data_IF_718376815077
#
_entry.id   IF_718376815077
#
_cell.length_a   1.000
_cell.length_b   1.000
_cell.length_c   1.000
_cell.angle_alpha   90.00
_cell.angle_beta   90.00
_cell.angle_gamma   90.00
#
_symmetry.space_group_name_H-M   'P 1'
#
loop_
_entity.id
_entity.type
_entity.pdbx_description
1 polymer ?
#
# COMPACT_ATOMS: atom_id res chain seq x y z
N UNK A 1 5.89 13.51 -5.92
CA UNK A 1 4.72 12.63 -4.35
C UNK A 1 4.86 12.72 -3.19
N UNK A 2 4.44 12.75 -1.98
CA UNK A 2 4.47 12.47 -0.98
C UNK A 2 3.40 12.53 -0.19
N UNK A 3 3.14 11.47 1.13
CA UNK A 3 2.28 11.42 2.17
C UNK A 3 1.31 12.46 2.36
N UNK A 4 0.30 12.44 2.60
CA UNK A 4 -0.42 13.72 2.80
C UNK A 4 0.17 14.97 2.24
N UNK A 5 0.40 15.14 0.91
CA UNK A 5 0.73 15.75 -0.22
C UNK A 5 -0.43 16.50 -0.72
N UNK A 6 -1.30 16.36 -0.59
CA UNK A 6 -3.06 16.59 -0.90
C UNK A 6 -2.98 17.81 0.26
N UNK A 7 -2.85 17.50 1.89
CA UNK A 7 -3.19 18.73 2.90
C UNK A 7 -2.36 19.73 2.26
N UNK A 8 -2.62 21.11 3.24
CA UNK A 8 -1.95 22.12 2.86
C UNK A 8 -1.14 22.19 3.93
N UNK A 9 0.23 22.92 3.40
CA UNK A 9 1.78 22.72 4.24
C UNK A 9 1.35 23.61 6.07
N UNK A 10 0.40 24.21 6.16
CA UNK A 10 0.13 25.03 7.34
C UNK A 10 -0.77 23.65 8.40
N UNK A 11 -1.49 22.75 7.77
CA UNK A 11 -2.14 21.66 8.19
C UNK A 11 -1.20 20.93 8.65
N UNK A 12 0.06 20.59 7.91
CA UNK A 12 1.02 19.59 7.94
C UNK A 12 2.28 19.98 8.93
N UNK A 13 2.45 21.13 8.88
CA UNK A 13 3.18 21.91 10.21
C UNK A 13 2.04 21.47 11.50
N UNK A 14 0.70 21.39 11.64
CA UNK A 14 0.10 21.34 12.81
C UNK A 14 -0.01 19.69 13.17
N UNK A 15 0.06 18.48 12.11
CA UNK A 15 0.22 17.56 12.39
C UNK A 15 1.55 16.59 12.79
N UNK A 16 2.27 17.04 11.95
CA UNK A 16 3.54 16.44 11.59
C UNK A 16 5.11 17.01 12.87
N UNK A 17 5.58 16.34 13.82
CA UNK A 17 6.78 16.41 14.79
C UNK A 17 8.20 16.59 13.56
N UNK A 18 7.64 15.51 12.34
CA UNK A 18 8.45 15.17 10.83
C UNK A 18 7.53 15.03 10.13
N UNK A 19 7.63 15.69 8.91
CA UNK A 19 6.82 15.45 7.51
C UNK A 19 7.10 14.05 6.75
N UNK A 20 6.58 13.72 6.24
CA UNK A 20 6.61 12.73 5.27
C UNK A 20 7.58 13.00 4.55
N UNK A 21 8.87 12.05 4.06
CA UNK A 21 9.61 13.13 2.76
C UNK A 21 8.62 12.67 1.55
N UNK A 22 9.72 13.45 0.55
CA UNK A 22 9.14 13.52 -0.97
C UNK A 22 9.90 12.25 -1.30
N UNK A 23 9.29 11.52 -2.64
CA UNK A 23 9.57 10.53 -3.28
C UNK A 23 8.86 10.20 -4.88
N UNK A 24 9.45 9.42 -5.33
CA UNK A 24 9.62 10.03 -7.16
C UNK A 24 9.56 8.43 -7.41
N UNK A 25 9.18 7.62 -8.72
CA UNK A 25 9.03 6.15 -9.40
C UNK A 25 10.55 6.07 -9.20
N UNK A 26 11.78 7.15 -9.47
CA UNK A 26 13.25 6.72 -9.37
C UNK A 26 14.09 6.85 -7.51
N UNK A 27 13.73 7.03 -6.80
CA UNK A 27 13.58 6.71 -5.18
C UNK A 27 14.07 5.11 -5.16
N UNK A 28 15.19 4.91 -4.16
CA UNK A 28 14.93 3.44 -4.35
C UNK A 28 13.78 2.63 -3.61
N UNK A 29 14.10 1.37 -4.45
CA UNK A 29 13.06 0.13 -3.96
C UNK A 29 12.83 0.12 -2.38
N UNK A 30 13.43 -0.12 -1.36
CA UNK A 30 13.10 -0.09 -0.21
C UNK A 30 12.43 1.23 0.79
N UNK A 31 12.52 2.36 0.28
CA UNK A 31 11.65 3.48 0.32
C UNK A 31 10.57 3.25 -0.35
N UNK A 32 10.40 2.70 -1.74
CA UNK A 32 8.74 2.57 -2.10
C UNK A 32 7.98 1.50 -2.23
N UNK A 33 8.77 0.64 -1.56
CA UNK A 33 7.79 -0.39 -0.61
C UNK A 33 6.84 -0.16 0.31
N UNK A 34 8.07 0.61 1.40
CA UNK A 34 7.11 1.38 2.17
C UNK A 34 5.77 2.51 1.67
N UNK A 35 6.37 3.16 1.21
CA UNK A 35 5.52 4.46 0.34
C UNK A 35 4.53 3.91 -0.93
N UNK A 36 4.28 2.65 -0.85
CA UNK A 36 2.84 1.82 -1.37
C UNK A 36 1.62 2.39 -0.83
N UNK A 37 2.05 2.26 0.65
CA UNK A 37 0.69 2.73 1.58
C UNK A 37 -0.54 1.79 1.46
N UNK A 38 -1.61 2.69 0.88
CA UNK A 38 -2.42 1.99 0.23
C UNK A 38 -2.22 1.81 -1.12
N UNK A 39 -2.45 1.12 -1.53
CA UNK A 39 -2.57 0.22 -3.29
C UNK A 39 -4.24 0.48 -3.84
N UNK A 40 -4.40 1.39 -4.27
CA UNK A 40 -5.54 1.50 -4.67
C UNK A 40 -5.73 0.88 -6.34
N UNK A 41 -7.16 -0.17 -6.39
CA UNK A 41 -7.45 -0.94 -7.64
C UNK A 41 -8.26 -0.17 -8.15
N UNK A 42 -8.16 -0.24 -9.58
CA UNK A 42 -9.09 0.32 -10.46
C UNK A 42 -9.28 -0.69 -12.01
N UNK A 43 -10.19 -1.09 -12.31
CA UNK A 43 -10.65 -1.44 -13.46
C UNK A 43 -9.45 -1.37 -14.81
N UNK A 44 -9.50 -1.78 -15.73
CA UNK A 44 -8.74 -0.71 -16.80
C UNK A 44 -9.91 -0.43 -17.65
N UNK A 45 -11.52 -0.61 -17.70
CA UNK A 45 -12.01 -0.20 -18.26
C UNK A 45 -12.60 0.66 -18.07
N UNK A 46 -12.32 1.50 -17.13
CA UNK A 46 -13.15 2.89 -16.78
C UNK A 46 -12.69 4.16 -18.00
N UNK A 47 -13.42 4.36 -18.37
CA UNK A 47 -13.62 5.28 -19.55
C UNK A 47 -12.75 6.75 -19.32
N UNK A 48 -12.84 7.22 -17.89
CA UNK A 48 -12.29 8.49 -17.48
C UNK A 48 -11.02 7.79 -16.88
N UNK A 49 -10.44 7.24 -17.12
CA UNK A 49 -9.27 6.47 -16.19
C UNK A 49 -8.34 7.37 -15.97
N UNK A 50 -7.72 8.27 -17.08
CA UNK A 50 -6.64 9.22 -16.66
C UNK A 50 -7.44 10.49 -15.50
N UNK A 51 -8.56 10.33 -15.84
CA UNK A 51 -9.32 11.69 -15.01
C UNK A 51 -9.31 10.89 -13.29
N UNK A 52 -9.77 9.89 -13.10
CA UNK A 52 -9.55 9.02 -12.17
C UNK A 52 -8.42 8.95 -11.65
N UNK A 53 -7.16 8.82 -12.24
CA UNK A 53 -5.80 8.61 -11.58
C UNK A 53 -5.74 9.55 -11.03
N UNK A 54 -5.91 10.88 -11.57
CA UNK A 54 -5.24 12.42 -10.97
C UNK A 54 -6.02 12.95 -9.99
N UNK A 55 -7.80 12.29 -10.44
CA UNK A 55 -8.56 12.80 -9.27
C UNK A 55 -8.22 12.10 -7.66
N UNK A 56 -7.73 10.94 -7.61
CA UNK A 56 -7.45 10.08 -6.60
C UNK A 56 -6.28 10.77 -5.84
N UNK A 57 -4.81 10.86 -7.12
CA UNK A 57 -3.65 11.91 -6.42
C UNK A 57 -4.35 12.61 -5.85
N UNK A 58 -5.18 13.76 -6.27
CA UNK A 58 -5.03 14.93 -5.37
C UNK A 58 -5.82 14.73 -4.22
N UNK A 59 -6.63 13.06 -3.74
CA UNK A 59 -7.06 12.71 -2.57
C UNK A 59 -5.92 12.00 -1.48
N UNK A 60 -4.71 12.22 -2.12
CA UNK A 60 -3.48 11.68 -1.10
C UNK A 60 -3.54 9.64 -2.00
N UNK A 61 -3.94 9.91 -3.05
CA UNK A 61 -3.53 8.38 -3.21
C UNK A 61 -2.10 8.42 -3.94
N UNK A 62 -0.98 7.47 -3.66
CA UNK A 62 0.28 7.36 -3.81
C UNK A 62 0.73 6.17 -4.90
N UNK A 63 -0.09 4.98 -5.19
CA UNK A 63 0.06 4.36 -5.59
C UNK A 63 -1.63 3.49 -6.10
N UNK A 64 -1.47 3.14 -7.34
CA UNK A 64 -2.73 2.68 -8.07
C UNK A 64 -2.34 1.75 -9.18
N UNK A 65 -3.29 0.28 -9.02
CA UNK A 65 -2.78 -1.14 -9.93
C UNK A 65 -4.08 -0.52 -10.56
N UNK A 66 -3.93 -0.51 -12.12
CA UNK A 66 -4.90 -0.94 -13.08
C UNK A 66 -4.99 -2.16 -13.64
N UNK A 67 -6.35 -2.70 -13.52
CA UNK A 67 -6.67 -4.42 -13.52
C UNK A 67 -6.53 -4.90 -14.47
N UNK A 68 -6.19 -5.70 -15.49
CA UNK A 68 -7.11 -6.39 -16.66
C UNK A 68 -7.28 -7.54 -16.19
N UNK A 69 -7.26 -8.29 -14.93
CA UNK A 69 -7.57 -9.67 -14.17
C UNK A 69 -9.00 -9.91 -13.54
N UNK A 70 -8.95 -10.14 -12.49
CA UNK A 70 -10.40 -10.24 -12.05
C UNK A 70 -11.18 -9.23 -11.70
N UNK A 71 -10.99 -8.20 -12.08
CA UNK A 71 -12.06 -6.92 -12.11
C UNK A 71 -12.36 -6.66 -13.06
N UNK A 72 -12.29 -7.06 -14.46
CA UNK A 72 -12.78 -7.27 -15.69
C UNK A 72 -13.27 -8.72 -16.30
N UNK A 73 -14.40 -8.38 -17.09
CA UNK A 73 -15.18 -9.45 -17.52
C UNK A 73 -13.84 -10.20 -19.00
N UNK A 74 -13.85 -11.30 -19.14
CA UNK A 74 -12.50 -12.24 -19.74
C UNK A 74 -12.94 -11.64 -21.55
N UNK A 75 -14.24 -11.23 -21.95
CA UNK A 75 -14.80 -10.54 -23.03
C UNK A 75 -14.21 -9.09 -23.45
N UNK A 76 -13.60 -8.75 -22.53
CA UNK A 76 -13.37 -7.08 -21.87
C UNK A 76 -12.09 -6.82 -22.17
N UNK A 77 -11.33 -7.89 -22.10
CA UNK A 77 -9.80 -7.81 -21.60
C UNK A 77 -9.17 -7.13 -23.35
N UNK A 78 -9.47 -7.09 -24.44
CA UNK A 78 -9.19 -6.41 -25.62
C UNK A 78 -8.98 -5.35 -25.59
N UNK A 79 -10.47 -4.66 -25.16
CA UNK A 79 -10.95 -3.58 -25.49
C UNK A 79 -10.23 -2.44 -24.04
N UNK A 80 -10.06 -3.03 -22.69
CA UNK A 80 -9.19 -2.66 -21.54
C UNK A 80 -8.14 -2.73 -21.96
N UNK A 81 -7.55 -3.09 -23.07
CA UNK A 81 -5.82 -3.17 -22.95
C UNK A 81 -6.07 -1.50 -23.90
N UNK A 82 -6.70 -1.88 -25.05
CA UNK A 82 -6.94 -0.63 -25.76
C UNK A 82 -7.20 0.67 -25.04
N UNK A 83 -8.03 0.30 -24.00
CA UNK A 83 -8.72 1.83 -23.33
C UNK A 83 -7.60 1.99 -22.17
N UNK A 84 -6.06 0.89 -21.69
CA UNK A 84 -5.10 1.60 -20.74
C UNK A 84 -4.35 2.59 -21.63
N UNK A 85 -4.12 1.92 -23.02
CA UNK A 85 -2.96 2.52 -23.78
C UNK A 85 -3.57 3.73 -24.24
N UNK A 86 -4.92 4.21 -24.01
CA UNK A 86 -5.18 5.53 -24.90
C UNK A 86 -5.56 6.51 -23.31
N UNK A 87 -5.61 5.81 -22.43
CA UNK A 87 -5.34 6.40 -21.12
C UNK A 87 -4.21 6.90 -20.24
N UNK A 88 -2.82 6.22 -21.14
CA UNK A 88 -1.27 6.17 -20.22
C UNK A 88 -1.24 7.23 -21.04
N UNK A 89 -1.68 7.74 -22.33
CA UNK A 89 -1.27 8.48 -23.65
C UNK A 89 -1.92 9.98 -23.36
N UNK A 90 -3.29 9.76 -22.75
CA UNK A 90 -3.40 11.10 -21.99
C UNK A 90 -2.99 11.57 -20.82
N UNK A 91 -2.57 10.55 -20.08
CA UNK A 91 -2.07 11.04 -18.56
C UNK A 91 -0.07 11.55 -19.32
N UNK A 92 0.24 10.50 -20.13
CA UNK A 92 1.16 11.49 -20.82
C UNK A 92 1.23 12.69 -21.39
N UNK A 93 0.14 13.16 -22.07
CA UNK A 93 0.19 14.30 -22.99
C UNK A 93 -0.30 15.71 -21.56
N UNK A 94 -0.88 14.80 -20.50
CA UNK A 94 -1.55 16.27 -19.61
C UNK A 94 -0.40 16.42 -18.29
N UNK A 95 0.57 15.24 -18.32
CA UNK A 95 1.82 15.92 -17.45
C UNK A 95 2.88 16.74 -18.03
N UNK A 96 3.23 16.28 -19.51
CA UNK A 96 3.89 17.25 -20.46
C UNK A 96 3.07 18.77 -20.69
N UNK A 97 1.93 19.34 -20.44
CA UNK A 97 1.27 19.94 -21.02
C UNK A 97 1.54 20.56 -19.42
N UNK A 98 1.46 20.44 -18.42
CA UNK A 98 1.45 21.30 -17.08
C UNK A 98 2.91 21.56 -16.57
N UNK A 99 3.91 21.40 -17.70
CA UNK A 99 5.20 21.67 -17.51
C UNK A 99 6.12 21.72 -16.49
N UNK A 100 7.19 22.36 -16.33
CA UNK A 100 8.26 22.23 -14.76
C UNK A 100 7.43 23.68 -13.90
N UNK A 101 5.82 23.35 -13.77
CA UNK A 101 5.16 24.47 -12.75
C UNK A 101 6.26 25.11 -11.85
N UNK A 102 5.93 25.66 -11.17
CA UNK A 102 6.54 26.65 -10.18
C UNK A 102 7.36 25.87 -8.64
N UNK A 103 8.97 25.98 -8.80
CA UNK A 103 9.67 24.98 -7.50
C UNK A 103 9.17 25.94 -6.40
N UNK A 104 8.33 25.04 -5.13
CA UNK A 104 7.92 25.70 -4.30
C UNK A 104 9.58 25.69 -3.49
N UNK A 105 10.24 27.27 -3.57
CA UNK A 105 11.20 27.42 -3.16
C UNK A 105 11.69 27.19 -1.38
N UNK A 106 12.65 26.18 -1.26
CA UNK A 106 12.29 25.47 -0.07
C UNK A 106 12.23 24.07 -0.18
N UNK A 107 11.91 23.53 -1.09
CA UNK A 107 11.74 21.99 -1.75
C UNK A 107 12.83 21.58 -2.31
N UNK A 108 14.25 20.91 -2.61
CA UNK A 108 15.15 20.52 -3.43
C UNK A 108 14.48 19.08 -3.94
N UNK A 109 13.32 18.63 -3.63
CA UNK A 109 12.43 17.49 -4.54
C UNK A 109 11.00 18.20 -5.07
N UNK A 110 10.84 18.97 -4.86
CA UNK A 110 9.40 19.75 -5.85
C UNK A 110 9.85 19.41 -7.46
N UNK A 111 9.34 18.06 -7.91
CA UNK A 111 9.54 17.95 -9.05
C UNK A 111 7.92 18.48 -9.76
N UNK A 112 7.93 19.69 -10.90
CA UNK A 112 6.91 19.94 -11.15
C UNK A 112 6.24 19.32 -12.47
N UNK A 113 4.97 19.04 -11.99
CA UNK A 113 4.41 17.81 -12.90
C UNK A 113 3.19 17.24 -12.30
N UNK A 114 2.43 16.91 -13.46
CA UNK A 114 0.86 16.52 -12.58
C UNK A 114 1.27 15.37 -11.65
N UNK A 115 1.23 15.14 -10.04
CA UNK A 115 1.70 14.22 -9.14
C UNK A 115 0.97 13.19 -9.33
N UNK A 116 1.46 12.19 -10.73
CA UNK A 116 0.76 10.82 -10.81
C UNK A 116 1.35 10.03 -9.64
N UNK A 117 0.51 8.73 -9.21
CA UNK A 117 0.72 8.08 -8.30
C UNK A 117 1.88 7.15 -9.00
N UNK A 118 2.46 6.26 -8.06
CA UNK A 118 2.65 5.18 -9.07
C UNK A 118 1.89 4.60 -9.35
N UNK A 119 2.00 3.85 -10.73
CA UNK A 119 0.74 3.09 -11.33
C UNK A 119 1.74 1.86 -11.97
N UNK A 120 0.54 0.70 -11.77
CA UNK A 120 1.01 -0.53 -11.92
C UNK A 120 -0.24 -1.24 -12.76
N UNK A 121 0.22 -1.97 -13.24
CA UNK A 121 -0.90 -2.88 -14.60
C UNK A 121 -0.72 -4.23 -13.53
N UNK A 122 -1.95 -5.01 -13.01
CA UNK A 122 -2.28 -6.25 -12.74
C UNK A 122 -2.91 -6.48 -14.23
N UNK A 123 -1.79 -7.73 -15.07
CA UNK A 123 -2.13 -8.71 -16.15
C UNK A 123 -2.11 -9.82 -15.62
N UNK A 124 -2.80 -10.62 -16.56
CA UNK A 124 -3.35 -11.91 -16.61
C UNK A 124 -2.27 -13.08 -17.20
N UNK A 125 -1.54 -12.72 -18.48
CA UNK A 125 -0.18 -13.46 -18.38
C UNK A 125 1.39 -12.75 -18.45
N UNK A 126 2.18 -13.69 -18.76
CA UNK A 126 3.77 -12.47 -18.73
C UNK A 126 3.49 -12.52 -20.02
N UNK A 127 2.63 -12.58 -21.24
CA UNK A 127 3.32 -11.97 -22.78
C UNK A 127 2.34 -10.73 -23.01
N UNK A 128 1.28 -10.30 -22.03
CA UNK A 128 0.98 -8.93 -21.79
C UNK A 128 1.71 -8.03 -21.57
N UNK A 129 2.91 -8.16 -20.26
CA UNK A 129 4.00 -7.68 -20.06
C UNK A 129 4.42 -6.66 -21.49
N UNK A 130 5.00 -7.72 -22.12
CA UNK A 130 6.13 -7.22 -22.81
C UNK A 130 5.45 -6.28 -24.29
N UNK A 131 4.01 -7.05 -24.97
CA UNK A 131 3.09 -6.38 -25.44
C UNK A 131 3.01 -5.05 -25.16
N UNK A 132 1.94 -4.75 -23.97
CA UNK A 132 1.92 -3.56 -23.17
C UNK A 132 2.87 -2.90 -23.47
N UNK A 133 4.22 -3.11 -23.08
CA UNK A 133 5.34 -1.82 -22.70
C UNK A 133 5.43 -1.45 -24.49
N UNK A 134 5.42 -2.51 -25.18
CA UNK A 134 5.75 -2.22 -26.68
C UNK A 134 4.28 -1.14 -27.03
N UNK A 135 3.47 -1.47 -26.72
CA UNK A 135 2.05 -0.45 -27.34
C UNK A 135 2.27 0.40 -26.73
N UNK A 136 2.22 0.85 -25.24
CA UNK A 136 2.67 2.13 -24.94
C UNK A 136 3.71 3.19 -25.12
N UNK A 137 4.36 2.61 -26.03
CA UNK A 137 5.68 3.68 -26.32
C UNK A 137 6.18 4.81 -25.48
N UNK A 138 6.12 5.66 -25.88
CA UNK A 138 6.84 6.64 -24.72
C UNK A 138 6.06 7.25 -23.41
N UNK A 139 4.87 6.95 -23.73
CA UNK A 139 4.08 6.64 -22.48
C UNK A 139 4.16 5.96 -20.83
N UNK A 140 4.48 4.69 -21.51
CA UNK A 140 5.42 3.80 -20.31
C UNK A 140 6.23 4.51 -18.99
N UNK A 141 6.48 5.91 -19.48
CA UNK A 141 7.19 6.48 -18.69
C UNK A 141 6.09 6.92 -17.47
N UNK A 142 4.92 6.67 -17.80
CA UNK A 142 4.07 6.90 -16.75
C UNK A 142 4.13 5.36 -15.77
N UNK A 143 4.75 4.24 -16.46
CA UNK A 143 4.47 3.24 -15.76
C UNK A 143 5.42 2.71 -14.51
N UNK A 144 5.19 2.44 -13.29
CA UNK A 144 5.75 1.80 -12.49
C UNK A 144 6.47 0.29 -12.08
N UNK A 145 5.61 -0.29 -12.92
CA UNK A 145 5.51 -2.16 -13.12
C UNK A 145 4.51 -2.42 -13.31
N UNK A 146 4.54 -3.90 -12.67
CA UNK A 146 3.66 -4.74 -13.01
C UNK A 146 3.14 -5.43 -11.61
N UNK A 147 1.68 -6.03 -11.59
CA UNK A 147 1.20 -6.87 -10.35
C UNK A 147 0.89 -8.42 -11.23
N UNK A 148 1.76 -9.38 -10.65
CA UNK A 148 1.82 -10.79 -11.14
C UNK A 148 0.32 -11.91 -10.42
N UNK A 149 0.34 -11.98 -10.74
CA UNK A 149 -1.62 -12.79 -10.01
C UNK A 149 -0.54 -14.43 -9.68
N UNK A 150 -1.69 -14.94 -9.32
CA UNK A 150 -1.19 -16.42 -9.02
C UNK A 150 0.62 -17.00 -8.86
N UNK A 151 0.96 -16.06 -8.16
CA UNK A 151 2.29 -16.30 -8.38
C UNK A 151 3.01 -17.27 -7.96
N UNK A 152 3.75 -18.68 -8.12
CA UNK A 152 4.32 -19.88 -8.07
C UNK A 152 5.78 -19.53 -8.90
N UNK A 153 7.10 -20.37 -8.33
CA UNK A 153 8.26 -20.49 -9.21
C UNK A 153 8.22 -21.07 -10.37
N UNK A 154 7.18 -21.89 -10.98
CA UNK A 154 6.83 -21.82 -12.30
C UNK A 154 6.31 -20.85 -13.23
N UNK A 155 5.45 -20.54 -12.64
CA UNK A 155 4.18 -19.62 -13.46
C UNK A 155 5.29 -17.70 -13.22
N UNK A 156 5.80 -17.64 -11.93
CA UNK A 156 6.63 -16.18 -11.76
C UNK A 156 7.70 -16.33 -12.24
N UNK A 157 8.38 -17.06 -12.63
CA UNK A 157 9.58 -17.20 -13.48
C UNK A 157 9.51 -16.56 -15.04
N UNK A 158 8.14 -16.83 -15.57
CA UNK A 158 7.91 -16.72 -16.83
C UNK A 158 7.31 -14.71 -16.68
N UNK A 159 6.84 -14.51 -15.83
CA UNK A 159 6.69 -12.98 -15.87
C UNK A 159 7.96 -12.51 -15.55
N UNK A 160 8.88 -12.30 -14.63
CA UNK A 160 10.05 -12.05 -14.13
C UNK A 160 11.12 -11.89 -15.79
N UNK A 161 10.68 -13.04 -16.18
CA UNK A 161 11.60 -13.11 -17.71
C UNK A 161 11.08 -11.93 -18.57
N UNK A 162 10.01 -11.79 -18.86
CA UNK A 162 8.95 -11.00 -19.67
C UNK A 162 9.30 -9.40 -18.75
N UNK A 163 9.02 -9.40 -17.73
CA UNK A 163 9.43 -8.03 -17.33
C UNK A 163 10.88 -8.05 -17.33
N UNK A 164 12.17 -8.72 -17.12
CA UNK A 164 13.14 -7.92 -17.66
C UNK A 164 13.62 -7.65 -18.69
N UNK A 165 12.67 -8.58 -20.02
CA UNK A 165 12.58 -8.10 -21.18
C UNK A 165 11.90 -6.79 -21.63
N UNK A 166 10.60 -6.30 -21.22
CA UNK A 166 10.17 -5.33 -21.07
C UNK A 166 11.38 -4.19 -21.05
N UNK A 167 11.60 -3.94 -19.70
CA UNK A 167 12.49 -3.60 -18.76
C UNK A 167 14.07 -2.51 -19.78
N UNK A 168 14.43 -4.34 -20.35
CA UNK A 168 15.56 -3.74 -21.34
C UNK A 168 15.18 -2.66 -22.56
N UNK A 169 13.62 -3.38 -23.15
CA UNK A 169 13.40 -2.56 -24.35
C UNK A 169 13.09 -1.56 -23.77
N UNK A 170 12.15 -0.70 -22.91
CA UNK A 170 11.80 0.47 -22.77
C UNK A 170 13.02 1.64 -22.09
N UNK A 171 14.27 0.93 -22.02
CA UNK A 171 15.29 1.69 -21.37
C UNK A 171 15.07 2.00 -20.00
N UNK A 172 13.95 1.45 -19.10
CA UNK A 172 13.40 1.97 -17.97
C UNK A 172 13.04 1.06 -16.96
N UNK A 173 13.46 1.35 -15.64
CA UNK A 173 13.10 -0.03 -14.21
C UNK A 173 11.48 -0.08 -14.21
N UNK A 174 11.22 -1.63 -13.96
CA UNK A 174 9.95 -1.64 -14.00
C UNK A 174 9.92 -2.53 -12.79
N UNK A 175 9.17 -2.58 -11.80
CA UNK A 175 9.07 -3.44 -10.82
C UNK A 175 7.77 -4.38 -10.78
N UNK A 176 7.90 -5.75 -10.06
CA UNK A 176 7.34 -6.47 -10.21
C UNK A 176 6.76 -6.29 -9.00
N UNK A 177 5.39 -6.96 -8.63
CA UNK A 177 4.09 -7.35 -7.33
C UNK A 177 3.59 -8.33 -7.15
N UNK A 178 4.40 -9.67 -7.44
CA UNK A 178 3.85 -11.24 -6.90
C UNK A 178 2.99 -11.09 -5.97
N UNK A 179 1.04 -11.47 -6.64
CA UNK A 179 0.38 -12.27 -5.68
C UNK A 179 0.47 -13.26 -5.04
N UNK A 180 0.36 -13.66 -4.06
CA UNK A 180 0.48 -14.89 -2.92
C UNK A 180 -0.75 -15.32 -3.27
N UNK A 181 -1.59 -15.92 -4.01
CA UNK A 181 -3.00 -16.69 -3.76
C UNK A 181 -3.57 -17.90 -4.56
N UNK A 182 -2.59 -18.55 -5.07
CA UNK A 182 -2.73 -20.02 -5.19
C UNK A 182 -3.12 -20.93 -4.96
N UNK A 183 -4.11 -21.52 -4.68
CA UNK A 183 -4.76 -22.53 -3.87
C UNK A 183 -4.14 -23.26 -2.92
N UNK A 184 -2.81 -23.80 -3.59
CA UNK A 184 -1.73 -24.81 -3.06
C UNK A 184 -0.86 -24.29 -1.99
N UNK A 185 -0.60 -22.96 -1.91
CA UNK A 185 -0.23 -22.42 -0.89
C UNK A 185 -1.39 -22.82 0.87
N UNK A 186 -2.38 -23.20 0.83
CA UNK A 186 -3.18 -23.47 1.84
C UNK A 186 -3.31 -24.88 2.18
N UNK A 187 -2.48 -25.45 1.06
CA UNK A 187 -2.24 -27.34 1.20
C UNK A 187 -1.22 -27.48 2.65
N UNK A 188 -1.54 -28.24 3.47
CA UNK A 188 0.08 -28.12 4.51
C UNK A 188 1.13 -29.33 4.05
N UNK A 189 0.20 -30.01 2.97
CA UNK A 189 1.56 -31.22 2.52
C UNK A 189 2.44 -30.45 1.09
N UNK A 190 1.96 -29.20 0.49
CA UNK A 190 2.30 -28.36 -0.53
C UNK A 190 3.17 -27.35 -0.28
N UNK A 191 2.53 -26.51 0.47
CA UNK A 191 2.87 -25.30 1.21
C UNK A 191 4.11 -24.72 1.69
N UNK A 192 5.10 -25.79 2.64
CA UNK A 192 6.29 -25.51 2.21
C UNK A 192 7.51 -25.45 1.45
N UNK A 193 7.22 -26.24 0.46
CA UNK A 193 7.94 -26.63 -1.47
C UNK A 193 7.34 -25.34 -1.56
N UNK A 194 6.49 -24.85 -2.05
CA UNK A 194 5.79 -23.49 -2.81
C UNK A 194 6.18 -22.21 -2.26
N UNK A 195 6.62 -22.06 -1.15
CA UNK A 195 6.95 -21.14 -0.42
C UNK A 195 8.82 -21.06 -0.56
N UNK A 196 9.34 -22.04 -0.50
CA UNK A 196 10.79 -21.69 -1.06
C UNK A 196 11.08 -21.91 -2.28
N UNK A 197 9.94 -22.26 -2.99
CA UNK A 197 9.99 -22.18 -4.81
C UNK A 197 9.91 -20.47 -5.22
N UNK A 198 9.10 -20.06 -4.54
CA UNK A 198 8.43 -18.45 -4.83
C UNK A 198 9.74 -17.80 -3.95
N UNK A 199 10.43 -17.92 -2.59
CA UNK A 199 11.62 -17.50 -2.15
C UNK A 199 12.80 -17.52 -3.21
N UNK A 200 13.06 -18.22 -3.79
CA UNK A 200 14.33 -18.40 -4.52
C UNK A 200 13.94 -17.86 -5.86
N UNK A 201 12.64 -17.83 -7.07
CA UNK A 201 12.18 -17.20 -7.88
C UNK A 201 12.51 -15.58 -7.18
N UNK A 202 12.16 -14.70 -6.35
CA UNK A 202 11.66 -13.20 -6.03
C UNK A 202 13.44 -12.99 -5.67
N UNK A 203 14.45 -13.35 -5.06
CA UNK A 203 15.72 -13.51 -4.76
C UNK A 203 16.49 -13.66 -6.03
N UNK A 204 16.01 -14.49 -6.94
CA UNK A 204 16.51 -14.23 -7.71
C UNK A 204 16.75 -12.82 -8.96
N UNK A 205 15.57 -12.58 -8.75
CA UNK A 205 14.88 -11.27 -8.80
C UNK A 205 14.75 -9.63 -8.19
N UNK A 206 15.61 -10.01 -6.97
CA UNK A 206 15.66 -8.98 -5.83
C UNK A 206 15.12 -7.49 -6.12
N UNK A 207 15.83 -7.05 -6.80
CA UNK A 207 16.24 -5.81 -7.42
C UNK A 207 14.56 -5.14 -8.21
N UNK A 208 14.18 -6.48 -8.36
CA UNK A 208 12.85 -5.73 -9.39
C UNK A 208 11.60 -5.99 -8.50
N UNK A 209 11.76 -7.23 -7.47
CA UNK A 209 10.25 -6.88 -6.53
C UNK A 209 10.67 -6.08 -5.52
N UNK A 210 9.24 -5.73 -5.68
CA UNK A 210 8.87 -4.32 -5.24
C UNK A 210 8.22 -4.98 -3.58
N UNK A 211 7.52 -5.20 -3.74
CA UNK A 211 6.37 -5.75 -2.65
C UNK A 211 5.39 -7.26 -3.00
N UNK A 212 5.46 -8.08 -2.27
CA UNK A 212 4.39 -9.26 -2.27
C UNK A 212 3.22 -8.88 -1.94
N UNK A 213 2.41 -9.23 -2.68
CA UNK A 213 1.01 -9.04 -1.45
C UNK A 213 0.16 -10.57 -1.82
N UNK A 214 -0.84 -10.23 -1.39
CA UNK A 214 -1.80 -11.76 -0.34
C UNK A 214 -3.54 -11.68 -0.95
N UNK A 215 -3.21 -12.77 -1.82
CA UNK A 215 -4.88 -12.81 -2.28
C UNK A 215 -6.00 -13.61 -1.47
N UNK A 216 -6.24 -12.61 -0.66
CA UNK A 216 -7.06 -13.52 0.27
C UNK A 216 -8.47 -13.96 -0.16
N UNK A 217 -9.01 -13.62 -1.07
CA UNK A 217 -10.33 -13.86 -1.85
C UNK A 217 -10.20 -14.79 -2.55
N UNK A 218 -9.10 -15.33 -3.21
CA UNK A 218 -8.95 -16.47 -3.71
C UNK A 218 -8.20 -17.91 -2.58
N UNK A 219 -8.21 -17.32 -1.49
CA UNK A 219 -8.10 -18.53 -0.67
C UNK A 219 -9.11 -18.71 -0.06
N UNK A 220 -10.19 -18.18 0.22
CA UNK A 220 -10.94 -18.23 1.27
C UNK A 220 -12.07 -19.06 -0.31
N UNK A 221 -12.03 -18.48 -1.41
CA UNK A 221 -12.67 -19.06 -2.83
C UNK A 221 -12.27 -20.81 -2.53
N UNK A 222 -11.41 -20.75 -2.64
CA UNK A 222 -10.66 -21.92 -2.95
C UNK A 222 -11.52 -23.05 -1.86
N UNK A 223 -12.24 -22.75 -0.43
CA UNK A 223 -12.86 -23.71 0.34
C UNK A 223 -14.14 -22.72 0.38
N UNK A 224 -14.66 -22.45 -0.58
CA UNK A 224 -16.22 -22.04 -0.20
C UNK A 224 -16.43 -21.23 0.66
N UNK A 225 -15.25 -20.50 1.02
CA UNK A 225 -15.50 -19.45 2.39
C UNK A 225 -16.20 -18.17 1.70
N UNK A 226 -16.37 -16.99 2.52
CA UNK A 226 -16.76 -15.52 2.53
C UNK A 226 -16.54 -14.80 3.42
N UNK A 227 -15.95 -14.32 3.91
CA UNK A 227 -16.03 -13.39 5.34
C UNK A 227 -17.33 -12.40 5.68
N UNK A 228 -17.45 -12.33 6.67
CA UNK A 228 -18.99 -11.62 7.53
C UNK A 228 -17.39 -9.95 7.11
N UNK A 229 -18.66 -8.69 7.35
CA UNK A 229 -18.05 -7.63 7.84
C UNK A 229 -17.27 -6.99 8.77
N UNK A 230 -17.73 -8.18 9.62
CA UNK A 230 -16.70 -8.04 11.47
C UNK A 230 -15.99 -8.95 11.20
N UNK A 231 -15.46 -9.26 10.41
CA UNK A 231 -14.34 -10.76 10.50
C UNK A 231 -13.00 -10.09 9.29
N UNK A 232 -12.36 -10.13 10.31
CA UNK A 232 -10.92 -10.18 9.63
C UNK A 232 -10.14 -11.55 8.77
N UNK A 233 -9.06 -11.26 8.05
CA UNK A 233 -8.70 -12.31 7.36
C UNK A 233 -7.70 -13.24 8.81
N UNK A 234 -7.75 -13.01 9.90
CA UNK A 234 -7.00 -13.32 10.84
C UNK A 234 -8.00 -14.19 11.61
N UNK A 235 -9.29 -13.73 11.54
CA UNK A 235 -10.32 -14.55 12.32
C UNK A 235 -11.04 -16.34 11.14
N UNK A 236 -10.31 -16.23 10.07
CA UNK A 236 -10.41 -17.12 9.13
C UNK A 236 -8.67 -18.05 9.05
N UNK A 237 -9.24 -18.88 10.22
CA UNK A 237 -7.58 -19.49 10.15
C UNK A 237 -7.11 -20.43 9.37
N UNK A 238 -7.61 -20.77 8.41
CA UNK A 238 -6.75 -21.46 7.14
C UNK A 238 -5.67 -20.28 6.40
N UNK A 239 -6.28 -18.84 6.10
CA UNK A 239 -5.99 -17.91 5.98
C UNK A 239 -4.99 -17.33 7.12
N UNK A 240 -5.42 -16.91 8.25
CA UNK A 240 -4.59 -16.62 9.24
C UNK A 240 -2.85 -17.52 9.19
N UNK A 241 -3.14 -18.85 8.76
CA UNK A 241 -2.07 -20.13 8.75
C UNK A 241 -0.95 -19.44 7.89
N UNK A 242 -1.99 -19.46 6.74
CA UNK A 242 -0.97 -18.83 5.49
C UNK A 242 -0.06 -17.50 5.29
N UNK A 243 -0.48 -16.57 6.05
CA UNK A 243 -0.41 -14.80 6.09
C UNK A 243 1.02 -14.98 7.15
N UNK A 244 1.08 -16.59 8.07
CA UNK A 244 1.74 -16.51 9.19
C UNK A 244 2.98 -17.00 8.35
N UNK A 245 2.92 -18.13 8.07
CA UNK A 245 3.70 -18.87 7.43
C UNK A 245 4.79 -18.12 5.90
N UNK A 246 3.72 -17.43 5.40
CA UNK A 246 4.71 -16.02 4.42
C UNK A 246 5.51 -14.70 4.59
N UNK A 247 5.11 -14.62 6.10
CA UNK A 247 5.44 -13.93 6.58
C UNK A 247 6.83 -14.33 7.61
N UNK A 248 6.76 -15.08 7.86
CA UNK A 248 7.77 -16.98 8.38
C UNK A 248 8.96 -16.28 7.14
N UNK A 249 8.50 -16.62 6.13
CA UNK A 249 9.76 -17.25 4.59
C UNK A 249 9.88 -16.36 4.60
N UNK A 250 9.18 -15.00 3.76
CA UNK A 250 9.61 -13.61 2.82
C UNK A 250 9.24 -12.63 3.71
N UNK A 251 8.63 -12.61 4.95
CA UNK A 251 8.66 -11.46 5.56
C UNK A 251 9.99 -10.99 7.12
N UNK A 252 11.25 -11.60 6.65
CA UNK A 252 12.09 -11.79 7.70
C UNK A 252 13.04 -10.28 7.89
N UNK A 253 13.62 -9.91 8.79
CA UNK A 253 14.30 -8.93 9.59
C UNK A 253 15.90 -9.24 9.41
N UNK A 254 16.72 -10.03 8.68
CA UNK A 254 17.40 -10.45 8.67
C UNK A 254 18.53 -9.80 7.27
N UNK A 255 17.62 -8.90 6.42
CA UNK A 255 17.78 -8.61 5.00
C UNK A 255 17.29 -9.78 3.75
N UNK A 256 16.85 -10.51 4.33
CA UNK A 256 16.87 -11.52 3.19
C UNK A 256 14.86 -11.31 2.87
N UNK A 257 13.76 -11.02 4.03
CA UNK A 257 12.67 -10.95 3.47
C UNK A 257 12.74 -9.49 2.80
N UNK A 258 11.55 -9.47 1.99
CA UNK A 258 10.34 -8.23 1.44
C UNK A 258 9.57 -7.97 2.08
N UNK A 259 9.02 -6.72 1.49
CA UNK A 259 8.05 -6.14 1.83
C UNK A 259 6.47 -6.75 1.74
N UNK A 260 5.58 -7.17 2.44
CA UNK A 260 4.36 -7.90 2.52
C UNK A 260 3.45 -6.94 2.73
N UNK A 261 2.65 -6.98 1.82
CA UNK A 261 0.83 -6.23 1.79
C UNK A 261 -0.12 -6.49 2.60
N UNK A 262 -1.02 -6.16 3.43
CA UNK A 262 -2.23 -6.55 3.83
C UNK A 262 -2.81 -6.88 2.35
N UNK A 263 -3.47 -7.89 2.90
CA UNK A 263 -4.77 -8.21 1.98
C UNK A 263 -6.10 -7.26 1.69
N UNK A 264 -6.84 -7.42 0.58
CA UNK A 264 -8.18 -6.90 0.54
C UNK A 264 -9.18 -6.54 1.24
N UNK A 265 -9.72 -5.30 2.13
CA UNK A 265 -11.04 -5.45 2.95
C UNK A 265 -11.79 -5.55 1.40
N UNK A 266 -12.94 -6.26 1.90
CA UNK A 266 -14.06 -6.15 0.55
C UNK A 266 -14.85 -5.51 1.08
N UNK A 267 -15.23 -4.83 1.58
CA UNK A 267 -16.46 -3.79 1.99
C UNK A 267 -16.59 -2.33 2.35
N UNK A 268 -16.86 -1.74 1.85
CA UNK A 268 -17.28 -0.28 1.61
C UNK A 268 -18.53 -0.37 1.29
N UNK A 269 -18.88 1.45 2.25
CA UNK A 269 -20.63 1.67 2.21
C UNK A 269 -20.93 2.20 0.83
N UNK A 270 -22.27 1.15 0.37
CA UNK A 270 -22.59 1.94 -0.47
C UNK A 270 -23.37 3.15 0.53
N UNK A 271 -23.73 4.43 -0.46
CA UNK A 271 -24.57 5.39 0.09
C UNK A 271 -25.71 5.03 0.35
N UNK A 272 -26.08 4.52 1.52
CA UNK A 272 -27.92 4.64 2.02
C UNK A 272 -28.43 5.41 1.49
N UNK A 273 -29.23 5.98 1.04
CA UNK A 273 -30.10 7.16 0.79
C UNK A 273 -30.84 7.02 1.86
N UNK A 274 -30.29 8.17 2.76
CA UNK A 274 -31.01 8.45 4.05
C UNK A 274 -32.43 8.54 3.71
N UNK A 275 -33.51 7.10 4.39
CA UNK A 275 -34.63 7.65 4.88
C UNK A 275 -34.41 7.38 6.39
N UNK A 276 -34.61 8.03 6.83
CA UNK A 276 -35.38 8.48 7.79
C UNK A 276 -35.12 8.00 9.37
N UNK A 277 -35.85 8.28 10.47
CA UNK A 277 -34.43 8.17 11.54
C UNK A 277 -34.98 7.41 12.54
N UNK A 278 -34.03 7.22 13.56
CA UNK A 278 -34.24 5.93 14.44
C UNK A 278 -33.57 6.42 15.78
N UNK A 279 -34.25 7.30 16.78
CA UNK A 279 -33.50 7.66 17.88
C UNK A 279 -32.59 8.32 19.07
N UNK A 280 -33.54 9.77 18.83
CA UNK A 280 -33.35 10.27 20.12
C UNK A 280 -32.05 9.68 21.18
N UNK A 281 -31.40 10.81 21.24
CA UNK A 281 -30.51 10.98 21.85
C UNK A 281 -30.47 12.32 22.48
N UNK A 282 -30.12 12.83 24.22
CA UNK A 282 -30.37 14.19 24.52
C UNK A 282 -29.88 15.27 23.92
N UNK A 283 -29.50 16.54 24.43
CA UNK A 283 -28.86 17.37 23.82
C UNK A 283 -27.84 18.30 24.65
N UNK A 284 -27.57 17.32 25.93
CA UNK A 284 -26.31 18.32 26.41
C UNK A 284 -25.66 17.13 26.71
N UNK A 285 -23.88 16.93 25.79
CA UNK A 285 -23.07 17.11 26.24
C UNK A 285 -21.98 17.55 25.04
N UNK A 286 -20.65 18.29 25.57
CA UNK A 286 -19.81 19.04 24.37
C UNK A 286 -18.71 18.18 24.00
N UNK A 287 -18.78 18.43 22.50
CA UNK A 287 -17.65 18.40 21.84
C UNK A 287 -18.09 17.76 20.79
N UNK A 288 -17.83 18.57 19.36
CA UNK A 288 -17.90 18.13 18.38
C UNK A 288 -16.69 16.92 17.69
N UNK A 289 -16.01 16.72 18.74
CA UNK A 289 -15.06 15.64 18.62
C UNK A 289 -15.54 13.90 18.60
N UNK A 290 -16.37 14.45 19.85
CA UNK A 290 -17.10 12.71 19.87
C UNK A 290 -18.08 12.13 18.53
N UNK A 291 -18.99 13.46 18.39
CA UNK A 291 -20.38 12.96 17.20
C UNK A 291 -19.22 12.93 15.85
N UNK A 292 -17.88 13.34 15.41
CA UNK A 292 -17.16 12.46 14.59
C UNK A 292 -16.31 11.38 15.07
N UNK A 293 -16.19 11.40 16.03
CA UNK A 293 -15.51 9.88 16.67
C UNK A 293 -16.78 8.72 16.29
N UNK A 294 -17.95 8.86 16.83
CA UNK A 294 -18.67 8.01 17.02
C UNK A 294 -19.78 7.94 14.98
N UNK A 295 -19.26 8.73 13.64
CA UNK A 295 -19.88 8.93 12.99
C UNK A 295 -18.88 8.20 12.04
N UNK A 296 -17.21 8.47 12.55
CA UNK A 296 -16.30 7.84 11.87
C UNK A 296 -16.40 6.07 12.43
N UNK A 297 -16.34 6.04 13.25
CA UNK A 297 -16.46 4.31 14.14
C UNK A 297 -17.84 3.34 14.14
N UNK A 298 -18.36 3.61 12.41
CA UNK A 298 -19.33 2.91 12.07
C UNK A 298 -18.47 1.52 12.02
N UNK A 299 -19.39 0.93 12.08
CA UNK A 299 -19.38 -1.06 11.96
C UNK A 299 -18.37 -1.28 11.21
N UNK A 300 -18.66 -0.78 9.54
CA UNK A 300 -17.76 -1.33 8.68
C UNK A 300 -16.46 -0.61 8.93
N UNK A 301 -16.34 0.55 9.28
CA UNK A 301 -14.72 0.91 9.13
C UNK A 301 -14.04 0.14 10.21
N UNK A 302 -14.62 -0.32 11.19
CA UNK A 302 -13.62 -0.76 12.62
C UNK A 302 -13.29 -2.15 12.41
N UNK A 303 -14.20 -2.82 10.85
CA UNK A 303 -13.26 -4.14 10.50
C UNK A 303 -11.93 -3.69 10.00
N UNK A 304 -11.96 -2.67 9.05
CA UNK A 304 -10.60 -2.49 8.49
C UNK A 304 -9.82 -1.87 9.33
N UNK A 305 -10.25 -1.28 9.81
CA UNK A 305 -9.61 -0.62 11.41
C UNK A 305 -8.58 -2.15 11.66
N UNK A 306 -9.34 -2.41 12.74
CA UNK A 306 -8.89 -3.91 12.94
C UNK A 306 -8.07 -5.02 12.53
N UNK A 307 -8.64 -4.77 10.88
CA UNK A 307 -7.56 -5.74 10.22
C UNK A 307 -6.30 -5.21 9.68
N UNK A 308 -6.20 -3.62 9.70
CA UNK A 308 -4.80 -2.92 9.29
C UNK A 308 -4.22 -3.20 10.77
N UNK A 309 -4.45 -3.09 12.00
CA UNK A 309 -3.81 -3.12 13.14
C UNK A 309 -3.32 -4.46 13.27
N UNK A 310 -3.74 -5.82 12.47
CA UNK A 310 -3.92 -7.09 12.98
C UNK A 310 -2.59 -7.48 11.70
N UNK A 311 -3.00 -6.64 10.38
CA UNK A 311 -2.06 -6.77 9.67
C UNK A 311 -0.38 -6.18 9.75
N UNK A 312 -0.52 -5.28 10.81
CA UNK A 312 0.81 -4.47 11.16
C UNK A 312 1.49 -5.47 12.01
N UNK A 313 0.86 -5.98 13.04
CA UNK A 313 1.12 -6.65 14.52
C UNK A 313 1.45 -8.54 13.81
N UNK A 314 1.01 -8.51 13.12
CA UNK A 314 1.73 -9.92 12.03
C UNK A 314 3.02 -9.85 10.63
N UNK A 315 3.57 -8.61 10.93
CA UNK A 315 4.62 -7.87 9.92
C UNK A 315 4.24 -7.38 8.47
N UNK A 316 2.79 -6.88 8.21
CA UNK A 316 2.44 -6.59 7.03
C UNK A 316 2.88 -5.17 6.85
N UNK A 317 2.52 -4.34 5.67
CA UNK A 317 2.74 -3.13 5.59
C UNK A 317 2.19 -2.39 4.75
N UNK A 318 1.41 -1.52 4.66
CA UNK A 318 0.40 -0.95 3.67
C UNK A 318 -0.56 -2.16 3.26
N UNK A 319 -1.68 -1.88 2.20
CA UNK A 319 -3.02 -2.88 2.01
C UNK A 319 -3.76 -2.24 0.76
N UNK A 320 -4.00 -3.60 -0.27
CA UNK A 320 -4.52 -3.92 -1.27
C UNK A 320 -5.91 -2.95 -0.70
N UNK A 321 -6.51 -1.77 -2.02
CA UNK A 321 -7.35 -1.29 -1.14
C UNK A 321 -8.50 -1.10 -2.42
N UNK A 322 -10.07 -1.17 -2.08
CA UNK A 322 -10.72 -1.30 -3.63
C UNK A 322 -11.61 -0.21 -3.50
N UNK A 323 -11.65 0.52 -2.85
CA UNK A 323 -12.72 1.98 -2.61
C UNK A 323 -11.47 3.48 -2.48
N UNK A 324 -11.51 4.09 -2.59
CA UNK A 324 -11.33 5.31 -2.06
C UNK A 324 -11.35 5.83 -0.64
N UNK A 325 -12.29 5.57 0.05
CA UNK A 325 -12.68 5.74 1.18
C UNK A 325 -11.54 4.83 2.36
N UNK A 326 -11.03 3.91 1.44
CA UNK A 326 -10.06 3.01 2.61
C UNK A 326 -8.41 3.87 2.85
N UNK A 327 -8.54 4.49 1.87
CA UNK A 327 -7.11 5.22 2.04
C UNK A 327 -6.67 6.23 2.65
N UNK A 328 -7.53 6.86 3.67
CA UNK A 328 -7.14 8.05 4.08
C UNK A 328 -6.57 7.14 5.63
N UNK A 329 -7.72 6.14 6.15
CA UNK A 329 -7.80 5.01 7.29
C UNK A 329 -6.16 4.32 6.96
N UNK A 330 -6.10 3.97 6.13
CA UNK A 330 -4.75 2.96 6.12
C UNK A 330 -2.95 4.20 6.13
N UNK A 331 -3.64 5.08 5.24
CA UNK A 331 -2.39 6.17 5.35
C UNK A 331 -2.36 6.60 6.98
N UNK A 332 -3.38 6.96 7.39
CA UNK A 332 -3.26 7.79 8.71
C UNK A 332 -2.85 6.76 10.05
N UNK A 333 -3.27 5.23 9.94
CA UNK A 333 -2.51 3.45 10.73
C UNK A 333 -1.24 3.92 10.34
N UNK A 334 -0.65 4.56 9.49
CA UNK A 334 0.98 4.12 9.21
C UNK A 334 1.76 5.31 9.41
N UNK A 335 1.06 6.37 10.03
CA UNK A 335 2.42 7.89 10.66
C UNK A 335 2.40 6.77 12.21
N UNK A 336 4.15 7.28 12.15
CA UNK A 336 4.67 6.62 13.46
C UNK A 336 4.00 7.79 14.45
N UNK A 337 3.80 7.06 15.95
CA UNK A 337 3.85 7.96 16.65
C UNK A 337 5.19 8.62 17.51
N UNK A 338 4.74 10.13 18.14
CA UNK A 338 6.09 10.81 18.64
C UNK A 338 6.48 9.81 19.48
N UNK A 339 6.12 8.64 19.97
CA UNK A 339 6.82 7.64 21.15
C UNK A 339 7.31 6.52 20.22
N UNK A 340 6.71 6.00 19.91
CA UNK A 340 7.16 5.19 18.47
C UNK A 340 8.73 5.40 18.30
N UNK A 341 8.85 6.57 17.32
CA UNK A 341 9.70 7.53 17.43
C UNK A 341 11.02 7.50 17.40
N UNK A 342 10.63 8.18 18.87
CA UNK A 342 11.95 8.50 20.11
C UNK A 342 12.33 6.94 20.59
N UNK A 343 10.99 6.28 20.71
CA UNK A 343 11.60 4.78 21.31
C UNK A 343 12.80 4.11 20.38
N UNK A 344 12.30 3.97 18.91
CA UNK A 344 13.19 3.80 17.52
C UNK A 344 14.29 4.68 17.56
N UNK A 345 14.61 5.74 17.87
CA UNK A 345 15.78 6.40 17.92
C UNK A 345 16.47 6.49 19.02
N UNK A 346 16.09 6.12 20.46
CA UNK A 346 16.79 5.75 21.42
C UNK A 346 17.44 3.85 21.16
N UNK A 347 16.55 3.17 20.49
CA UNK A 347 17.50 2.12 20.03
C UNK A 347 18.47 1.89 19.29
N UNK A 348 18.15 2.77 18.35
CA UNK A 348 19.62 2.87 17.01
C UNK A 348 20.90 3.60 17.45
N UNK A 349 20.75 4.61 18.76
CA UNK A 349 21.55 5.27 19.32
C UNK A 349 22.83 4.88 18.85
N UNK A 350 24.00 5.01 18.20
CA UNK A 350 25.00 4.58 18.25
C UNK A 350 26.15 4.49 19.44
N UNK A 351 25.99 5.31 20.66
CA UNK A 351 26.58 5.02 21.84
C UNK A 351 26.07 3.78 22.49
N UNK A 352 24.52 3.18 21.76
CA UNK A 352 24.42 2.05 22.36
C UNK A 352 24.94 0.68 21.87
N UNK A 353 25.35 0.78 21.07
CA UNK A 353 26.08 -0.75 20.17
C UNK A 353 25.98 -1.75 20.84
N UNK A 354 26.50 -1.81 22.45
CA UNK A 354 27.16 -2.96 23.65
C UNK A 354 25.60 -3.44 23.61
N UNK A 355 24.54 -2.95 23.52
CA UNK A 355 22.96 -3.09 23.68
C UNK A 355 22.93 -3.04 25.19
N UNK A 356 21.85 -3.62 25.92
CA UNK A 356 21.01 -3.16 27.36
C UNK A 356 19.70 -3.27 27.45
N UNK A 357 19.18 -2.49 28.50
CA UNK A 357 17.89 -2.17 28.62
C UNK A 357 17.43 -0.62 28.76
N UNK A 358 16.42 0.07 28.37
CA UNK A 358 15.75 1.60 28.81
C UNK A 358 14.91 1.38 29.16
N UNK A 359 14.75 2.58 29.52
CA UNK A 359 13.47 3.13 30.00
C UNK A 359 12.77 4.02 28.88
N UNK A 360 11.51 3.69 28.40
CA UNK A 360 11.11 4.47 27.16
C UNK A 360 11.06 5.76 27.60
N UNK A 361 10.65 6.59 26.95
CA UNK A 361 11.11 8.66 27.50
C UNK A 361 9.66 8.84 27.94
N UNK A 362 8.54 8.04 27.38
CA UNK A 362 6.90 8.26 28.07
C UNK A 362 6.83 7.32 29.00
N UNK A 363 8.39 6.28 29.63
CA UNK A 363 8.45 5.80 31.02
C UNK A 363 7.10 4.66 31.09
N UNK A 364 6.99 4.19 30.20
CA UNK A 364 5.08 3.24 29.91
C UNK A 364 6.22 1.72 29.47
N UNK A 365 7.32 2.06 29.05
CA UNK A 365 7.90 0.69 28.54
C UNK A 365 9.69 0.08 28.69
N UNK A 366 9.78 -1.17 28.44
CA UNK A 366 10.72 -0.85 28.39
C UNK A 366 12.06 -1.64 27.17
N UNK A 367 12.74 -0.31 26.59
CA UNK A 367 13.38 -1.30 25.56
C UNK A 367 15.03 -2.27 25.46
N UNK A 368 14.62 -2.97 25.23
CA UNK A 368 15.82 -3.73 25.01
C UNK A 368 16.48 -3.62 23.28
N UNK A 369 17.53 -2.79 23.52
CA UNK A 369 18.74 -2.30 22.56
C UNK A 369 18.64 -3.49 21.06
N UNK A 370 19.02 -4.69 21.84
CA UNK A 370 19.42 -5.60 20.71
C UNK A 370 18.52 -6.52 19.95
N UNK A 371 17.25 -7.32 21.01
CA UNK A 371 15.56 -7.52 20.14
C UNK A 371 14.75 -6.52 19.62
N UNK A 372 15.28 -5.02 20.06
CA UNK A 372 14.11 -4.43 19.45
C UNK A 372 14.55 -3.40 17.89
N UNK A 373 16.07 -3.90 17.88
CA UNK A 373 16.65 -3.26 16.71
C UNK A 373 15.76 -3.38 15.51
N UNK A 374 15.72 -4.47 14.88
CA UNK A 374 14.88 -4.89 14.05
C UNK A 374 13.56 -4.20 13.55
N UNK A 375 12.75 -4.24 14.64
CA UNK A 375 11.68 -3.46 15.10
C UNK A 375 11.68 -1.64 14.69
N UNK A 376 12.68 -1.12 15.68
CA UNK A 376 13.42 -0.03 15.66
C UNK A 376 13.85 0.76 14.07
N UNK A 377 14.21 0.24 13.65
CA UNK A 377 14.72 0.04 11.81
C UNK A 377 13.60 0.15 11.04
N UNK A 378 12.68 -0.47 11.15
CA UNK A 378 11.70 -0.48 10.15
C UNK A 378 11.00 0.79 10.77
N UNK A 379 10.69 0.82 12.02
CA UNK A 379 9.52 2.05 12.54
C UNK A 379 10.48 3.31 12.10
N UNK A 380 11.92 3.48 11.81
CA UNK A 380 12.35 5.23 11.74
C UNK A 380 12.19 4.88 9.78
N UNK A 381 12.36 3.60 9.05
CA UNK A 381 11.80 3.51 7.73
C UNK A 381 10.24 4.03 7.51
N UNK A 382 9.48 3.86 8.11
CA UNK A 382 8.21 3.85 8.41
C UNK A 382 7.98 5.70 8.55
N UNK A 383 8.86 5.76 9.35
CA UNK A 383 8.87 7.56 10.24
C UNK A 383 9.38 8.38 8.70
N UNK A 384 10.20 7.84 8.01
CA UNK A 384 10.55 8.29 6.71
C UNK A 384 9.60 8.93 5.87
N UNK A 385 8.90 8.06 5.36
CA UNK A 385 7.87 7.63 4.48
C UNK A 385 6.54 8.35 5.20
N UNK A 386 6.14 7.89 6.11
CA UNK A 386 4.50 8.58 6.31
C UNK A 386 4.57 9.38 7.56
N UNK A 387 6.11 10.15 8.01
CA UNK A 387 6.17 10.77 8.77
C UNK A 387 5.93 10.59 10.52
N UNK A 388 5.76 11.57 11.50
CA UNK A 388 6.00 11.12 12.92
C UNK A 388 5.44 11.92 13.48
N UNK A 389 3.89 11.75 13.91
CA UNK A 389 3.22 12.98 14.41
C UNK A 389 3.41 13.23 15.75
N UNK A 390 3.13 14.46 15.85
CA UNK A 390 3.27 15.00 17.41
C UNK A 390 2.54 14.59 18.42
N UNK A 391 3.28 14.62 19.62
CA UNK A 391 2.89 13.95 20.61
C UNK A 391 1.37 14.08 21.05
N UNK A 392 0.54 15.21 20.77
CA UNK A 392 -0.81 15.71 20.64
C UNK A 392 -1.36 15.05 19.93
N UNK A 393 -1.09 14.61 18.53
CA UNK A 393 -1.76 14.17 17.38
C UNK A 393 -2.08 12.61 17.65
N UNK A 394 -3.47 12.21 17.05
CA UNK A 394 -3.92 10.68 17.02
C UNK A 394 -4.03 10.63 15.67
N UNK A 395 -4.55 9.09 15.61
CA UNK A 395 -5.08 8.87 14.52
C UNK A 395 -5.92 9.75 14.08
N UNK A 396 -7.33 10.03 14.71
CA UNK A 396 -8.33 10.73 14.51
C UNK A 396 -8.24 12.07 13.94
N UNK A 397 -7.34 12.37 14.42
CA UNK A 397 -6.55 13.83 13.47
C UNK A 397 -5.99 13.80 12.07
N UNK A 398 -5.42 12.89 12.11
CA UNK A 398 -4.71 12.46 10.89
C UNK A 398 -5.59 11.86 9.75
N UNK A 399 -6.81 10.95 10.37
CA UNK A 399 -7.87 10.49 9.14
C UNK A 399 -8.36 11.63 8.72
N UNK A 400 -9.20 12.63 10.01
CA UNK A 400 -9.71 14.18 9.60
C UNK A 400 -8.93 15.21 8.46
N UNK A 401 -7.84 14.74 8.77
CA UNK A 401 -6.91 15.92 8.16
C UNK A 401 -7.03 15.38 6.20
N UNK A 402 -6.61 13.51 5.93
CA UNK A 402 -6.54 12.76 5.06
C UNK A 402 -8.15 12.71 4.60
N UNK A 403 -9.02 13.23 5.11
CA UNK A 403 -10.55 13.07 4.33
C UNK A 403 -10.76 14.67 4.03
N UNK A 404 -10.16 15.79 4.03
CA UNK A 404 -10.59 17.21 3.53
C UNK A 404 -9.96 17.46 2.31
N UNK A 405 -11.16 18.38 1.34
CA UNK A 405 -10.79 18.54 0.35
C UNK A 405 -10.23 19.43 -0.03
#
# INVERSE_FOLDING_TARGET
MRHFGHISPAAREGLFHREPSTFTAESPAKMLSVALGATLYSPATRPSLAEDVLKQAARGVVSMVLCLEDSIDDAEVTDAEANLIRQFAALAARDAASGPGPRHEGDPGSTAGADVPLLFIRVREPAQITDLVNRLGDSVRMLSGFVLPKFTEERGRHFLEALAEAETACGRRLFAMPVLESPELLHLETRGDILRGIARSVDKYRDRVLALRLGVTDFCSAYGLRRAPDMTAYDVHIVASVIADVVNVLGRADGTGFTITGPVWEYFRRQERMFKPQLRRSPFLEGRAEELRTALIEHDMDGLLREIELDRANGLLGKTCIHPSHVAPVHALSVVSHEEFTDAQDILSPERGGGGVLRSAYTNKMNEVKPHRAWAERTLQRAEVFGVAREDVGFVDLLAAGLTK
#
